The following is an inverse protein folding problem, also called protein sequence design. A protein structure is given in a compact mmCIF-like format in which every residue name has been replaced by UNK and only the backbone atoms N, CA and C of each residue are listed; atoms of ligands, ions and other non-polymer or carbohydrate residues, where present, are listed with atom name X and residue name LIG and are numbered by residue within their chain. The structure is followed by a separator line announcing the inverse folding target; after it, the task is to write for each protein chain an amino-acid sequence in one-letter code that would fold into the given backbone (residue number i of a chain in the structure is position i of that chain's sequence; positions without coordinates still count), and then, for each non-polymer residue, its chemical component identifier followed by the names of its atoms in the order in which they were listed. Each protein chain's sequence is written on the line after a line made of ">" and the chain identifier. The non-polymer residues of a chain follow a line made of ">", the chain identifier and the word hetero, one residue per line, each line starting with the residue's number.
data_IF_607243680903
#
_entry.id   IF_607243680903
#
_cell.length_a   1.000
_cell.length_b   1.000
_cell.length_c   1.000
_cell.angle_alpha   90.00
_cell.angle_beta   90.00
_cell.angle_gamma   90.00
#
_symmetry.space_group_name_H-M   'P 1'
#
loop_
_entity.id
_entity.type
_entity.pdbx_description
1 polymer ?
#
# COMPACT_ATOMS: atom_id res chain seq x y z
N UNK A 1 45.59 21.40 29.66
CA UNK A 1 44.74 19.66 29.16
C UNK A 1 43.39 20.32 28.74
N UNK A 2 43.24 20.60 27.73
CA UNK A 2 42.34 20.62 26.25
C UNK A 2 41.25 20.05 26.29
N UNK A 3 39.93 20.38 27.03
CA UNK A 3 38.59 19.20 26.77
C UNK A 3 38.55 19.07 25.67
N UNK A 4 38.14 17.73 25.54
CA UNK A 4 37.92 16.92 24.20
C UNK A 4 36.42 16.70 24.65
N UNK A 5 35.69 17.56 23.87
CA UNK A 5 34.39 18.05 23.63
C UNK A 5 34.08 16.32 22.86
N UNK A 6 33.66 15.55 22.92
CA UNK A 6 33.04 14.08 21.98
C UNK A 6 31.59 14.93 21.91
N UNK A 7 31.78 15.66 20.23
CA UNK A 7 30.55 15.92 19.84
C UNK A 7 29.82 14.40 19.54
N UNK A 8 28.77 13.85 20.40
CA UNK A 8 27.74 13.03 20.32
C UNK A 8 27.39 12.90 19.10
N UNK A 9 27.46 12.25 17.90
CA UNK A 9 26.78 12.15 16.59
C UNK A 9 25.87 11.69 16.80
N UNK A 10 24.65 12.44 17.17
CA UNK A 10 23.28 12.40 16.99
C UNK A 10 22.87 11.84 15.65
N UNK A 11 22.69 10.42 15.61
CA UNK A 11 21.74 9.91 14.18
C UNK A 11 20.63 10.95 14.17
N UNK A 12 20.48 11.30 12.58
CA UNK A 12 19.83 12.38 12.59
C UNK A 12 18.06 11.32 12.46
N UNK A 13 16.81 11.67 13.07
CA UNK A 13 15.77 11.05 13.82
C UNK A 13 15.18 10.48 12.28
N UNK A 14 14.58 9.55 11.89
CA UNK A 14 14.39 9.03 10.75
C UNK A 14 12.55 9.52 10.39
N UNK A 15 12.93 9.79 8.93
CA UNK A 15 11.05 10.74 9.35
C UNK A 15 9.76 10.24 9.02
N UNK A 16 9.15 10.42 9.53
CA UNK A 16 7.92 9.64 9.76
C UNK A 16 6.92 9.22 8.89
N UNK A 17 7.51 10.17 7.65
CA UNK A 17 6.78 10.04 6.35
C UNK A 17 7.76 10.82 5.36
N UNK A 18 7.86 10.09 4.08
CA UNK A 18 8.00 10.56 2.93
C UNK A 18 7.46 11.09 2.14
N UNK A 19 7.58 11.83 1.12
CA UNK A 19 6.66 12.95 0.63
C UNK A 19 7.15 12.72 -1.14
N UNK A 20 6.38 12.18 -2.12
CA UNK A 20 6.99 12.38 -3.92
C UNK A 20 5.70 13.13 -4.18
N UNK A 21 6.53 13.94 -5.26
CA UNK A 21 5.54 14.74 -5.94
C UNK A 21 4.84 16.17 -5.43
N UNK A 22 3.81 16.45 -5.58
CA UNK A 22 3.27 17.95 -4.65
C UNK A 22 4.36 18.30 -3.24
N UNK A 23 3.96 19.09 -2.95
CA UNK A 23 4.37 19.38 -1.06
C UNK A 23 3.04 19.50 -0.71
N UNK A 24 2.53 20.21 -1.31
CA UNK A 24 0.69 20.69 -0.74
C UNK A 24 -0.46 20.32 -1.80
N UNK A 25 -0.81 20.56 -0.76
CA UNK A 25 -2.63 19.66 -1.58
C UNK A 25 -3.20 20.68 -2.55
N UNK A 26 -2.98 21.64 -3.23
CA UNK A 26 -3.44 22.98 -3.84
C UNK A 26 -2.75 22.44 -5.26
N UNK A 27 -1.57 21.97 -5.21
CA UNK A 27 -0.86 21.35 -5.99
C UNK A 27 -0.99 20.01 -6.77
N UNK A 28 -1.35 19.42 -5.90
CA UNK A 28 -2.25 17.97 -6.02
C UNK A 28 -3.03 17.87 -6.53
N UNK A 29 -3.22 17.01 -7.28
CA UNK A 29 -4.29 16.56 -8.30
C UNK A 29 -5.30 15.32 -6.82
N UNK A 30 -4.33 14.32 -6.45
CA UNK A 30 -4.98 13.64 -5.32
C UNK A 30 -3.86 13.35 -4.52
N UNK A 31 -3.75 13.24 -3.27
CA UNK A 31 -3.05 12.59 -2.32
C UNK A 31 -3.26 10.56 -2.37
N UNK A 32 -2.38 10.03 -2.64
CA UNK A 32 -2.00 8.61 -2.36
C UNK A 32 -1.30 8.08 -0.98
N UNK A 33 -2.22 7.58 0.23
CA UNK A 33 -1.52 7.00 1.48
C UNK A 33 -0.93 5.80 0.54
N UNK A 34 0.58 5.60 0.50
CA UNK A 34 0.76 4.31 0.46
C UNK A 34 1.62 3.37 1.44
N UNK A 35 1.15 2.57 1.80
CA UNK A 35 1.41 1.40 2.81
C UNK A 35 2.76 -0.07 2.53
N UNK A 36 3.67 0.16 3.08
CA UNK A 36 4.34 -1.01 2.78
C UNK A 36 4.01 -2.12 3.16
N UNK A 37 4.76 -3.26 2.41
CA UNK A 37 4.61 -4.85 2.91
C UNK A 37 5.31 -5.26 4.26
N UNK A 38 4.96 -6.71 4.45
CA UNK A 38 5.55 -6.88 5.81
C UNK A 38 7.05 -7.09 5.91
N UNK A 39 7.89 -7.13 4.65
CA UNK A 39 9.38 -7.59 4.67
C UNK A 39 10.10 -6.21 4.69
N UNK A 40 9.78 -5.26 3.63
CA UNK A 40 10.30 -3.88 3.44
C UNK A 40 9.43 -2.71 3.94
N UNK A 41 10.58 -1.84 4.03
CA UNK A 41 9.79 -0.50 4.26
C UNK A 41 9.26 0.70 3.53
N UNK A 42 8.95 1.94 3.55
CA UNK A 42 8.77 2.83 2.84
C UNK A 42 9.68 3.22 1.85
N UNK A 43 10.94 3.30 2.18
CA UNK A 43 12.00 3.71 1.26
C UNK A 43 12.82 2.47 0.52
N UNK A 44 12.04 0.67 0.76
CA UNK A 44 11.94 -0.02 -0.31
C UNK A 44 12.04 0.16 -2.04
N UNK A 45 13.20 0.01 -3.10
CA UNK A 45 13.55 0.23 -4.49
C UNK A 45 11.77 -0.13 -4.93
N UNK A 46 11.18 -0.76 -4.76
CA UNK A 46 9.73 -0.98 -5.08
C UNK A 46 8.72 0.28 -5.08
N UNK A 47 8.66 0.40 -3.96
CA UNK A 47 7.92 1.64 -3.38
C UNK A 47 8.22 2.81 -3.68
N UNK A 48 9.69 3.15 -3.63
CA UNK A 48 10.18 4.50 -4.55
C UNK A 48 9.90 4.57 -6.01
N UNK A 49 10.13 3.22 -6.25
CA UNK A 49 9.49 3.44 -7.92
C UNK A 49 8.39 3.38 -8.37
N UNK A 50 7.63 2.69 -7.66
CA UNK A 50 5.91 3.48 -7.82
C UNK A 50 5.80 4.54 -7.58
N UNK A 51 6.06 5.13 -6.17
CA UNK A 51 5.69 6.38 -5.85
C UNK A 51 6.34 7.44 -6.79
N UNK A 52 7.54 7.71 -7.09
CA UNK A 52 7.82 8.44 -7.93
C UNK A 52 7.34 8.41 -9.40
N UNK A 53 7.18 7.31 -9.86
CA UNK A 53 5.78 7.18 -10.98
C UNK A 53 5.23 7.62 -10.75
N UNK A 54 4.14 7.66 -9.87
CA UNK A 54 3.04 7.92 -9.78
C UNK A 54 2.98 9.88 -9.81
N UNK A 55 3.72 10.10 -8.92
CA UNK A 55 4.38 11.29 -8.37
C UNK A 55 4.74 12.23 -9.89
N UNK A 56 5.05 11.88 -10.48
CA UNK A 56 5.02 12.21 -12.18
C UNK A 56 3.95 12.99 -12.29
N UNK A 57 2.48 12.79 -12.21
CA UNK A 57 1.60 12.73 -12.62
C UNK A 57 0.55 13.46 -11.88
N UNK A 58 1.15 14.70 -10.95
CA UNK A 58 0.66 15.14 -10.22
C UNK A 58 -0.18 15.13 -8.58
N UNK A 59 0.26 14.06 -8.63
CA UNK A 59 -0.25 13.25 -7.49
C UNK A 59 0.51 13.35 -6.35
N UNK A 60 -0.02 13.75 -5.25
CA UNK A 60 1.51 13.76 -4.22
C UNK A 60 0.79 11.86 -3.30
N UNK A 61 2.05 11.53 -3.16
CA UNK A 61 2.63 10.30 -2.49
C UNK A 61 2.56 10.49 -1.14
N UNK A 62 2.13 9.72 -0.26
CA UNK A 62 2.75 9.81 1.30
C UNK A 62 3.18 8.18 1.51
N UNK A 63 4.46 8.10 1.79
CA UNK A 63 4.75 7.16 2.39
C UNK A 63 5.03 6.72 3.47
N UNK A 64 4.68 5.50 4.71
CA UNK A 64 5.41 5.83 6.06
C UNK A 64 5.72 4.15 6.36
N UNK A 65 6.55 4.31 7.50
CA UNK A 65 6.11 3.09 8.44
C UNK A 65 5.44 2.44 9.19
N UNK A 66 5.38 1.71 9.21
CA UNK A 66 4.38 0.78 10.46
C UNK A 66 4.90 0.77 11.90
N UNK A 67 4.65 0.66 12.85
CA UNK A 67 5.43 1.00 14.38
C UNK A 67 6.75 0.09 14.36
N UNK A 68 6.51 -1.46 13.71
CA UNK A 68 7.76 -2.52 14.05
C UNK A 68 8.68 -1.95 13.02
N UNK A 69 8.56 -1.69 11.92
CA UNK A 69 9.29 -1.36 11.10
C UNK A 69 9.92 -0.02 11.17
N UNK A 70 9.57 0.81 11.88
CA UNK A 70 10.37 1.85 12.52
C UNK A 70 11.25 1.34 13.75
N UNK A 71 10.48 0.58 13.95
CA UNK A 71 11.58 -0.05 15.74
C UNK A 71 12.86 -1.00 14.55
N UNK A 72 12.68 -1.23 14.00
CA UNK A 72 13.35 -1.96 12.81
C UNK A 72 14.48 -1.39 12.14
N UNK A 73 13.94 -0.21 11.97
CA UNK A 73 15.04 0.37 10.81
C UNK A 73 16.02 1.51 12.61
N UNK A 74 15.62 1.65 13.51
CA UNK A 74 16.33 2.03 14.64
C UNK A 74 17.26 1.05 15.64
N UNK A 75 16.81 -0.21 15.85
CA UNK A 75 17.56 -1.32 16.27
C UNK A 75 18.45 -2.15 14.99
N UNK A 76 18.04 -1.97 14.05
CA UNK A 76 18.29 -3.30 12.70
C UNK A 76 18.00 -4.76 12.99
N UNK A 77 17.24 -4.96 13.98
CA UNK A 77 16.29 -6.43 14.35
C UNK A 77 15.10 -6.40 13.46
N UNK A 78 15.42 -7.73 12.72
CA UNK A 78 14.74 -8.61 12.40
C UNK A 78 13.28 -8.51 13.31
N UNK A 79 12.18 -7.69 12.83
CA UNK A 79 10.60 -7.99 13.89
C UNK A 79 9.78 -9.01 12.27
N UNK A 80 8.09 -9.63 13.35
CA UNK A 80 7.26 -9.68 12.23
C UNK A 80 6.74 -8.89 12.47
N UNK A 81 5.83 -8.15 11.60
CA UNK A 81 4.84 -7.54 12.11
C UNK A 81 4.20 -7.23 13.14
N UNK A 82 3.38 -6.17 13.60
CA UNK A 82 2.37 -6.24 14.26
C UNK A 82 1.30 -6.65 14.20
N UNK A 83 0.33 -6.98 15.16
CA UNK A 83 -0.67 -7.65 15.09
C UNK A 83 -2.23 -6.38 14.36
N UNK A 84 -2.66 -7.24 13.77
CA UNK A 84 -3.99 -6.32 12.64
C UNK A 84 -4.40 -4.64 13.37
N UNK A 85 -4.98 -5.14 14.50
CA UNK A 85 -5.76 -4.09 15.07
C UNK A 85 -4.48 -2.71 15.38
N UNK A 86 -3.44 -2.95 16.09
CA UNK A 86 -2.06 -2.07 15.60
C UNK A 86 -1.51 -1.56 14.25
N UNK A 87 -1.70 -2.53 13.67
CA UNK A 87 -1.55 -2.02 12.06
C UNK A 87 -2.88 -1.08 11.73
N UNK A 88 -3.88 -1.23 11.76
CA UNK A 88 -5.08 -0.52 11.80
C UNK A 88 -5.08 0.73 12.10
N UNK A 89 -4.70 0.99 13.52
CA UNK A 89 -4.88 2.29 14.21
C UNK A 89 -3.72 2.76 13.74
N UNK A 90 -2.48 2.33 13.36
CA UNK A 90 -1.80 3.62 13.07
C UNK A 90 -2.36 3.52 11.78
N UNK A 91 -2.24 3.37 10.65
CA UNK A 91 -3.01 3.59 9.91
C UNK A 91 -4.18 4.44 9.31
N UNK A 92 -5.09 4.18 10.36
CA UNK A 92 -5.88 5.37 10.62
C UNK A 92 -5.29 6.48 11.11
N UNK A 93 -4.42 7.02 12.06
CA UNK A 93 -3.76 8.05 12.44
C UNK A 93 -3.07 8.59 11.05
N UNK A 94 -2.53 8.33 10.07
CA UNK A 94 -2.01 8.76 9.03
C UNK A 94 -2.88 9.15 8.06
N UNK A 95 -4.35 8.11 7.95
CA UNK A 95 -5.44 8.96 7.25
C UNK A 95 -6.35 9.83 7.52
N UNK A 96 -6.02 10.59 9.18
CA UNK A 96 -6.34 11.86 9.79
C UNK A 96 -5.56 12.84 9.43
N UNK A 97 -4.73 12.17 9.28
CA UNK A 97 -3.66 13.48 9.23
C UNK A 97 -3.79 13.65 7.76
N UNK A 98 -3.87 13.35 6.41
CA UNK A 98 -4.09 13.39 5.65
C UNK A 98 -5.35 13.41 5.03
N UNK A 99 -6.28 13.11 5.40
CA UNK A 99 -8.29 13.39 5.02
C UNK A 99 -8.34 14.58 4.33
N UNK A 100 -7.95 15.41 3.07
CA UNK A 100 -8.03 16.45 2.42
C UNK A 100 -9.11 16.38 1.65
N UNK A 101 -10.27 15.16 1.56
CA UNK A 101 -10.99 15.27 0.73
C UNK A 101 -10.93 14.42 -0.64
N UNK A 102 -9.66 14.00 -0.92
CA UNK A 102 -8.93 14.12 -2.42
C UNK A 102 -8.06 12.34 -1.98
N UNK A 103 -8.22 11.48 -0.85
CA UNK A 103 -7.41 10.69 -0.25
C UNK A 103 -7.65 9.30 -1.06
N UNK A 104 -7.25 8.92 -1.85
CA UNK A 104 -6.59 7.07 -1.81
C UNK A 104 -5.41 6.65 -0.97
N UNK A 105 -6.14 5.62 -0.52
CA UNK A 105 -4.78 4.49 0.01
C UNK A 105 -4.99 3.46 -0.38
N UNK A 106 -3.99 2.59 0.00
CA UNK A 106 -3.40 1.40 -0.74
C UNK A 106 -2.25 1.03 -0.40
N UNK A 107 -1.19 0.01 -1.11
CA UNK A 107 -0.10 -0.26 -0.54
C UNK A 107 0.06 -1.86 -1.25
N UNK A 108 1.57 -2.53 -0.82
CA UNK A 108 1.87 -3.64 -1.35
C UNK A 108 1.35 -4.78 -0.44
N UNK A 109 0.89 -5.80 -0.76
CA UNK A 109 0.79 -6.86 0.24
C UNK A 109 0.13 -6.57 1.46
N UNK A 110 0.79 -7.03 2.49
CA UNK A 110 -0.13 -6.38 3.81
C UNK A 110 -0.72 -5.38 4.11
N UNK A 111 0.47 -4.17 3.74
CA UNK A 111 -0.17 -2.42 3.54
C UNK A 111 -1.10 -2.64 2.52
N UNK A 112 -2.02 -3.39 1.21
CA UNK A 112 -2.90 -3.20 0.50
C UNK A 112 -3.78 -3.85 1.25
N UNK A 113 -3.96 -4.83 1.75
CA UNK A 113 -4.57 -5.70 2.79
C UNK A 113 -5.01 -4.87 4.03
N UNK A 114 -4.57 -4.08 4.48
CA UNK A 114 -4.62 -3.11 5.91
C UNK A 114 -5.56 -2.19 5.16
N UNK A 115 -5.05 -1.24 4.26
CA UNK A 115 -5.66 -0.38 3.39
C UNK A 115 -7.76 -0.62 3.18
N UNK A 116 -8.02 -2.30 2.58
CA UNK A 116 -9.06 -2.53 2.31
C UNK A 116 -10.05 -2.90 3.71
N UNK A 117 -9.36 -3.39 4.46
CA UNK A 117 -9.79 -3.38 5.76
C UNK A 117 -10.22 -2.59 6.33
N UNK A 118 -9.81 -1.12 6.92
CA UNK A 118 -9.74 -0.50 7.88
C UNK A 118 -10.73 0.32 6.60
N UNK A 119 -11.17 0.12 5.61
CA UNK A 119 -12.51 0.55 4.98
C UNK A 119 -13.49 -0.53 4.64
N UNK A 120 -13.99 -1.07 5.79
CA UNK A 120 -14.95 -2.62 5.72
C UNK A 120 -15.31 -2.24 7.30
N UNK A 121 -16.03 -3.34 7.55
CA UNK A 121 -16.66 -3.88 8.81
C UNK A 121 -15.65 -4.17 9.58
N UNK A 122 -14.50 -4.49 9.15
CA UNK A 122 -13.95 -5.74 10.07
C UNK A 122 -12.87 -4.52 10.72
N UNK A 123 -12.78 -3.45 10.36
CA UNK A 123 -12.59 -2.53 11.15
C UNK A 123 -12.88 -1.96 12.46
N UNK A 124 -14.50 -2.18 12.38
CA UNK A 124 -15.02 -2.18 13.48
C UNK A 124 -15.28 -3.24 14.79
N UNK A 125 -14.32 -4.35 14.34
CA UNK A 125 -13.72 -5.75 15.04
C UNK A 125 -12.80 -5.41 16.41
N UNK A 126 -12.10 -3.98 15.84
CA UNK A 126 -11.14 -3.43 17.09
C UNK A 126 -11.45 -2.39 17.64
N UNK A 127 -11.44 -2.17 18.96
CA UNK A 127 -12.43 -0.93 19.47
C UNK A 127 -11.71 0.08 19.78
N UNK A 128 -10.64 0.11 19.21
CA UNK A 128 -9.82 1.34 18.85
C UNK A 128 -9.88 2.34 17.49
N UNK A 129 -10.65 1.09 16.51
CA UNK A 129 -10.43 1.94 15.05
C UNK A 129 -11.67 2.27 14.74
N UNK A 130 -11.53 3.28 14.07
CA UNK A 130 -12.77 4.18 13.39
C UNK A 130 -12.81 3.43 11.95
N UNK A 131 -14.10 3.27 11.24
CA UNK A 131 -13.81 2.96 9.93
C UNK A 131 -13.57 3.88 8.87
N UNK A 132 -12.84 4.11 8.23
CA UNK A 132 -12.30 5.42 7.38
C UNK A 132 -12.88 5.59 5.86
N UNK A 133 -14.08 4.87 5.39
CA UNK A 133 -14.74 4.54 4.32
C UNK A 133 -15.40 6.50 4.06
N UNK A 134 -15.74 7.07 4.65
CA UNK A 134 -15.71 8.48 4.64
C UNK A 134 -14.59 9.28 4.28
N UNK A 135 -13.47 9.00 4.57
CA UNK A 135 -12.33 9.81 4.26
C UNK A 135 -11.55 9.73 3.04
N UNK A 136 -12.03 8.81 2.54
CA UNK A 136 -11.17 8.08 1.63
C UNK A 136 -12.13 7.74 0.36
N UNK A 137 -11.30 7.72 -1.19
CA UNK A 137 -12.25 7.97 -2.25
C UNK A 137 -12.09 6.38 -3.10
N UNK A 138 -10.87 5.94 -2.64
CA UNK A 138 -10.53 4.79 -3.33
C UNK A 138 -9.75 3.71 -2.69
N UNK A 139 -9.30 2.58 -3.29
CA UNK A 139 -7.84 1.40 -2.33
C UNK A 139 -7.55 1.05 -3.48
N UNK A 140 -6.04 0.98 -3.46
CA UNK A 140 -5.45 0.67 -4.27
C UNK A 140 -4.39 -0.73 -3.31
N UNK A 141 -4.55 -1.85 -3.87
CA UNK A 141 -3.77 -2.57 -3.41
C UNK A 141 -2.36 -3.77 -4.81
N UNK A 142 -1.45 -3.61 -4.16
CA UNK A 142 -0.21 -4.01 -4.95
C UNK A 142 -0.17 -5.72 -4.73
N UNK A 143 -0.36 -6.72 -5.25
CA UNK A 143 0.13 -7.69 -4.62
C UNK A 143 -0.91 -8.51 -3.33
N UNK A 144 -2.12 -8.24 -3.27
CA UNK A 144 -3.09 -8.35 -2.27
C UNK A 144 -2.70 -10.41 -2.32
N UNK A 145 -2.58 -10.60 -0.51
CA UNK A 145 -2.39 -11.62 -0.42
C UNK A 145 -3.29 -12.46 0.36
N UNK A 146 -3.92 -12.73 -0.81
CA UNK A 146 -5.60 -13.24 -1.03
C UNK A 146 -5.41 -14.60 -0.06
N UNK A 147 -4.58 -15.24 0.00
CA UNK A 147 -3.82 -16.29 1.53
C UNK A 147 -2.69 -16.54 1.43
N UNK A 148 -1.98 -17.01 2.35
CA UNK A 148 -0.82 -17.39 2.47
C UNK A 148 -0.27 -18.63 1.53
N UNK A 149 0.98 -18.57 0.94
CA UNK A 149 0.99 -19.48 0.02
C UNK A 149 0.77 -20.80 0.50
N UNK A 150 0.32 -21.85 -1.01
CA UNK A 150 0.30 -23.28 -0.35
C UNK A 150 -0.99 -23.47 0.44
N UNK A 151 -1.22 -22.06 0.98
CA UNK A 151 -3.22 -22.78 1.42
C UNK A 151 -3.96 -21.78 0.92
N UNK A 152 -4.46 -22.12 -0.23
CA UNK A 152 -5.59 -21.50 -0.32
C UNK A 152 -7.04 -21.52 -0.23
N UNK A 153 -7.16 -22.64 1.37
CA UNK A 153 -8.40 -22.59 2.16
C UNK A 153 -8.40 -21.38 2.94
N UNK A 154 -7.14 -20.49 3.27
CA UNK A 154 -6.91 -19.33 3.90
C UNK A 154 -7.28 -18.50 3.42
N UNK A 155 -8.31 -17.97 2.83
CA UNK A 155 -8.99 -16.84 2.49
C UNK A 155 -9.11 -15.89 3.13
N UNK A 156 -8.44 -14.68 2.73
CA UNK A 156 -8.49 -13.52 3.27
C UNK A 156 -8.92 -12.02 2.77
N UNK A 157 -9.64 -12.44 1.61
CA UNK A 157 -10.63 -11.53 0.87
C UNK A 157 -11.68 -11.01 1.15
N UNK A 158 -12.84 -12.37 2.25
CA UNK A 158 -13.99 -12.08 2.60
C UNK A 158 -14.93 -10.71 2.38
N UNK A 159 -14.31 -9.50 3.23
CA UNK A 159 -14.75 -8.12 3.06
C UNK A 159 -14.65 -7.90 1.57
N UNK A 160 -13.92 -8.42 0.82
CA UNK A 160 -13.91 -7.71 -1.23
C UNK A 160 -15.29 -7.47 -1.57
N UNK A 161 -15.97 -8.83 -0.94
CA UNK A 161 -17.18 -9.42 -1.68
C UNK A 161 -18.47 -8.33 -1.01
N UNK A 162 -18.30 -7.60 -0.41
CA UNK A 162 -19.05 -6.60 0.10
C UNK A 162 -18.94 -5.26 -0.17
N UNK A 163 -17.18 -4.90 -0.59
CA UNK A 163 -16.75 -3.57 -0.90
C UNK A 163 -17.61 -2.43 -1.14
N UNK A 164 -17.39 -1.18 -0.58
CA UNK A 164 -18.50 -0.30 -0.98
C UNK A 164 -17.64 0.82 -1.94
N UNK A 165 -16.51 0.76 -1.53
CA UNK A 165 -15.51 1.80 -1.93
C UNK A 165 -14.98 0.97 -3.60
N UNK A 166 -14.54 2.13 -4.80
CA UNK A 166 -13.29 1.77 -5.75
C UNK A 166 -12.34 0.91 -5.47
N UNK A 167 -12.22 0.11 -5.52
CA UNK A 167 -11.34 -0.68 -4.70
C UNK A 167 -10.32 -1.42 -6.40
N UNK A 168 -8.91 -1.46 -6.39
CA UNK A 168 -8.23 -1.47 -7.23
C UNK A 168 -7.60 -2.73 -6.75
N UNK A 169 -7.42 -3.89 -7.52
CA UNK A 169 -6.29 -4.53 -7.32
C UNK A 169 -4.68 -5.15 -8.40
N UNK A 170 -4.39 -4.80 -8.27
CA UNK A 170 -3.29 -5.23 -9.27
C UNK A 170 -2.53 -6.46 -8.75
N UNK A 171 -2.48 -7.76 -9.55
CA UNK A 171 -2.24 -8.64 -8.94
C UNK A 171 -0.99 -9.45 -10.08
N UNK A 172 -0.05 -9.98 -9.89
CA UNK A 172 0.97 -10.68 -10.39
C UNK A 172 -0.03 -12.28 -11.56
N UNK A 173 0.39 -12.61 -12.11
CA UNK A 173 -0.60 -13.86 -12.66
C UNK A 173 -0.05 -14.92 -12.08
N UNK A 174 1.18 -14.91 -11.53
CA UNK A 174 1.93 -16.08 -10.61
C UNK A 174 2.30 -15.78 -9.44
N UNK A 175 1.27 -15.10 -8.95
CA UNK A 175 1.65 -14.70 -7.24
C UNK A 175 0.87 -15.75 -6.36
N UNK A 176 2.40 -16.20 -6.12
CA UNK A 176 1.72 -17.83 -4.72
C UNK A 176 0.61 -17.01 -3.40
N UNK A 177 0.46 -15.84 -3.71
CA UNK A 177 -0.81 -15.67 -2.48
C UNK A 177 -2.21 -15.35 -3.21
N UNK A 178 -2.13 -15.74 -4.49
CA UNK A 178 -3.50 -15.59 -5.30
C UNK A 178 -2.77 -15.78 -6.93
N UNK A 179 -2.91 -17.01 -7.45
CA UNK A 179 -2.38 -16.74 -8.37
C UNK A 179 -3.62 -16.50 -9.55
N UNK A 180 -3.55 -16.21 -10.75
CA UNK A 180 -4.56 -16.01 -11.95
C UNK A 180 -5.87 -16.41 -11.72
N UNK A 181 -5.78 -17.96 -11.83
CA UNK A 181 -6.25 -18.82 -11.88
C UNK A 181 -7.58 -19.09 -10.64
N UNK A 182 -6.67 -18.74 -9.59
CA UNK A 182 -7.77 -18.83 -8.00
C UNK A 182 -8.14 -17.34 -8.01
N UNK A 183 -7.89 -15.85 -8.60
CA UNK A 183 -8.12 -15.05 -8.25
C UNK A 183 -9.50 -14.75 -8.93
N UNK A 184 -9.76 -14.86 -10.30
CA UNK A 184 -10.89 -14.90 -11.00
C UNK A 184 -11.91 -15.95 -10.88
N UNK A 185 -11.51 -16.90 -10.11
CA UNK A 185 -12.46 -17.77 -9.55
C UNK A 185 -13.12 -17.27 -8.23
N UNK A 186 -12.86 -16.24 -7.70
CA UNK A 186 -13.52 -15.83 -6.58
C UNK A 186 -14.69 -14.38 -6.73
N UNK A 187 -15.70 -14.36 -6.58
CA UNK A 187 -16.40 -13.34 -6.09
C UNK A 187 -16.44 -12.08 -5.56
N UNK A 188 -16.38 -11.21 -6.23
CA UNK A 188 -16.42 -10.04 -5.71
C UNK A 188 -17.54 -9.07 -6.08
N UNK A 189 -17.38 -7.53 -4.68
CA UNK A 189 -18.31 -6.50 -4.95
C UNK A 189 -18.21 -6.00 -6.30
N UNK A 190 -18.95 -5.05 -7.53
CA UNK A 190 -18.90 -4.64 -8.43
C UNK A 190 -17.90 -3.20 -8.40
N UNK A 191 -17.34 -2.95 -6.89
CA UNK A 191 -16.74 -1.90 -6.41
C UNK A 191 -15.13 -2.13 -6.56
N UNK A 192 -15.07 -3.83 -6.78
CA UNK A 192 -13.80 -4.26 -6.75
C UNK A 192 -13.19 -4.41 -8.04
N UNK A 193 -11.93 -3.94 -8.52
CA UNK A 193 -11.48 -4.47 -10.15
C UNK A 193 -10.27 -4.95 -9.97
N UNK A 194 -10.18 -6.04 -10.43
CA UNK A 194 -8.65 -7.04 -10.43
C UNK A 194 -7.85 -6.36 -11.90
N UNK A 195 -6.59 -6.00 -12.07
CA UNK A 195 -6.08 -6.00 -13.13
C UNK A 195 -4.75 -7.23 -12.61
N UNK A 196 -4.02 -7.46 -13.80
CA UNK A 196 -3.39 -8.62 -13.97
C UNK A 196 -2.15 -8.23 -14.39
N UNK A 197 -0.87 -8.42 -13.89
CA UNK A 197 0.99 -7.97 -14.38
C UNK A 197 1.19 -9.21 -15.01
N UNK A 198 1.74 -9.36 -16.24
CA UNK A 198 1.88 -10.46 -17.18
C UNK A 198 3.27 -10.96 -16.42
N UNK A 199 2.88 -12.60 -16.40
CA UNK A 199 3.69 -13.80 -15.86
C UNK A 199 4.29 -12.58 -14.31
N UNK A 200 3.77 -11.95 -13.61
CA UNK A 200 4.45 -11.37 -12.24
C UNK A 200 4.19 -12.33 -11.22
N UNK A 201 5.51 -11.95 -10.27
CA UNK A 201 5.28 -12.62 -9.21
C UNK A 201 4.40 -11.97 -7.96
N UNK A 202 4.71 -11.98 -6.51
CA UNK A 202 4.16 -11.04 -5.77
C UNK A 202 5.00 -9.71 -5.69
N UNK A 203 5.89 -9.78 -6.35
CA UNK A 203 6.32 -8.22 -6.41
C UNK A 203 6.03 -7.72 -7.54
N UNK A 204 5.42 -8.49 -8.93
CA UNK A 204 4.55 -7.97 -9.56
C UNK A 204 6.00 -8.55 -10.91
N UNK A 205 6.73 -8.84 -10.56
CA UNK A 205 7.82 -9.27 -11.20
C UNK A 205 7.47 -10.48 -12.34
N UNK A 206 8.23 -10.26 -13.54
CA UNK A 206 8.05 -11.61 -14.76
C UNK A 206 9.48 -12.15 -14.73
N UNK A 207 9.50 -13.38 -14.84
CA UNK A 207 10.47 -14.23 -15.23
C UNK A 207 11.12 -13.69 -16.74
N UNK A 208 12.55 -13.83 -16.36
CA UNK A 208 13.45 -13.45 -17.79
C UNK A 208 12.77 -14.52 -19.03
N UNK A 209 12.80 -15.45 -18.49
CA UNK A 209 11.96 -16.15 -19.91
C UNK A 209 10.61 -15.76 -20.48
N UNK A 210 9.96 -15.26 -19.76
CA UNK A 210 8.97 -14.79 -19.95
C UNK A 210 8.51 -13.72 -21.30
N UNK A 211 9.85 -12.97 -21.72
CA UNK A 211 8.96 -11.98 -22.53
C UNK A 211 8.67 -10.37 -22.60
N UNK A 212 8.19 -10.32 -21.04
CA UNK A 212 7.75 -9.59 -19.77
C UNK A 212 8.95 -9.10 -19.69
N UNK A 213 9.05 -7.55 -19.50
CA UNK A 213 10.26 -7.20 -18.24
C UNK A 213 9.87 -6.21 -17.20
N UNK A 214 10.47 -6.74 -15.92
CA UNK A 214 10.00 -5.75 -14.81
C UNK A 214 9.36 -4.31 -14.71
N UNK A 215 10.16 -3.57 -15.95
CA UNK A 215 10.07 -2.04 -16.17
C UNK A 215 8.61 -1.93 -16.62
N UNK A 216 8.14 -2.75 -17.76
CA UNK A 216 7.41 -3.10 -18.24
C UNK A 216 6.07 -3.16 -17.14
N UNK A 217 6.07 -4.18 -16.65
CA UNK A 217 5.41 -4.53 -15.28
C UNK A 217 4.65 -3.33 -14.41
N UNK A 218 6.03 -2.56 -13.55
CA UNK A 218 6.18 -1.59 -13.31
C UNK A 218 5.47 0.22 -13.71
N UNK A 219 5.94 0.08 -14.95
CA UNK A 219 4.71 0.96 -16.01
C UNK A 219 3.51 0.63 -16.01
N UNK A 220 2.97 -0.05 -16.41
CA UNK A 220 1.75 -0.97 -16.26
C UNK A 220 1.08 -0.46 -15.14
N UNK A 221 2.04 -0.78 -13.91
CA UNK A 221 1.46 -0.52 -12.14
C UNK A 221 0.64 1.13 -12.25
N UNK A 222 2.27 1.72 -12.39
CA UNK A 222 1.80 3.17 -12.81
C UNK A 222 0.64 3.60 -13.58
N UNK A 223 0.73 3.20 -14.78
CA UNK A 223 -0.44 3.35 -15.72
C UNK A 223 -1.85 3.39 -14.68
N UNK A 224 -1.81 2.05 -14.25
CA UNK A 224 -3.24 1.80 -13.56
C UNK A 224 -3.73 2.23 -12.67
N UNK A 225 -2.26 2.60 -11.67
CA UNK A 225 -2.66 2.99 -10.41
C UNK A 225 -3.36 4.96 -10.56
N UNK A 226 -2.69 5.61 -11.01
CA UNK A 226 -2.88 7.13 -11.70
C UNK A 226 -4.13 7.05 -12.34
N UNK A 227 -4.57 6.18 -13.66
CA UNK A 227 -5.71 6.09 -13.68
C UNK A 227 -6.82 5.90 -12.72
N UNK A 228 -7.05 5.31 -12.06
CA UNK A 228 -7.56 4.63 -11.07
C UNK A 228 -7.08 5.91 -9.80
N UNK A 229 -6.85 6.32 -9.47
CA UNK A 229 -6.91 7.37 -8.41
C UNK A 229 -7.52 8.79 -9.37
N UNK A 230 -7.26 9.26 -10.38
CA UNK A 230 -7.91 9.89 -10.85
C UNK A 230 -9.42 9.81 -10.84
N UNK A 231 -9.64 8.69 -11.59
CA UNK A 231 -10.96 8.37 -11.69
C UNK A 231 -11.91 8.34 -10.24
N UNK A 232 -11.21 7.84 -9.03
CA UNK A 232 -11.69 8.15 -7.78
C UNK A 232 -12.04 8.98 -7.10
N UNK A 233 -11.40 10.43 -6.93
CA UNK A 233 -11.55 11.77 -6.95
C UNK A 233 -12.18 12.52 -7.70
N UNK A 234 -12.27 12.05 -9.33
CA UNK A 234 -13.28 13.15 -10.39
C UNK A 234 -14.40 12.98 -10.19
N UNK A 235 -15.44 12.14 -9.43
CA UNK A 235 -16.61 11.35 -8.89
C UNK A 235 -17.29 12.38 -7.73
N UNK A 236 -16.34 12.96 -7.16
CA UNK A 236 -16.94 13.86 -6.55
C UNK A 236 -17.33 15.04 -7.13
#
# INVERSE_FOLDING_TARGET
>A
MPNSDVEANEKPALPIYLVDGPKCDEEAIATFLFAHGAGAGMDHEFMTAIAQGIAAHSIRVIRFNFPYMVKRQEDGKKRPPDRQPKLLLDLQHHIDQFADGKLVIGGKSMGGRMASLIVSDVANESPDVENCTAKVQGVACLGFPFHPPGKPENFRGEHLKVATLPTLILQGERDTFGTRPEVEGWQYADSVSVKFLPDGDHSLKPRKKSGYTEQENREKTVKYLVEFIKESVSAL
#
